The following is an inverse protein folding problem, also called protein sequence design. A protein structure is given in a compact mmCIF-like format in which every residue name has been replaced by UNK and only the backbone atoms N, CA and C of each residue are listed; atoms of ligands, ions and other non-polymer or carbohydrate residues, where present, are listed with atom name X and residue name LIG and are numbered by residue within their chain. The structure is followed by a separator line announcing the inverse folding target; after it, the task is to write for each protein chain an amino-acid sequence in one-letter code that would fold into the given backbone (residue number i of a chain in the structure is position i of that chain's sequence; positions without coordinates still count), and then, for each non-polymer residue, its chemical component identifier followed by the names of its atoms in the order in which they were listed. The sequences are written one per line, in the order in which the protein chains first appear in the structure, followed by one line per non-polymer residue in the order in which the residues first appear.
data_IF_176377020887
#
_entry.id   IF_176377020887
#
_cell.length_a   1.000
_cell.length_b   1.000
_cell.length_c   1.000
_cell.angle_alpha   90.00
_cell.angle_beta   90.00
_cell.angle_gamma   90.00
#
_symmetry.space_group_name_H-M   'P 1'
#
loop_
_entity.id
_entity.type
_entity.pdbx_description
1 polymer ?
#
# COMPACT_ATOMS: atom_id res chain seq x y z
N UNK A 1 -22.33 -12.54 -6.96
CA UNK A 1 -22.56 -11.02 -6.64
C UNK A 1 -20.66 -10.51 -6.88
N UNK A 2 -20.59 -9.70 -7.33
CA UNK A 2 -19.01 -9.46 -7.31
C UNK A 2 -18.73 -9.11 -5.83
N UNK A 3 -18.35 -9.35 -5.33
CA UNK A 3 -17.78 -8.44 -4.05
C UNK A 3 -16.70 -7.56 -3.77
N UNK A 4 -17.03 -6.28 -4.43
CA UNK A 4 -15.86 -5.40 -4.20
C UNK A 4 -15.20 -5.44 -3.13
N UNK A 5 -14.12 -5.73 -3.13
CA UNK A 5 -12.42 -5.61 -2.04
C UNK A 5 -12.52 -4.05 -1.96
N UNK A 6 -12.13 -3.60 -1.04
CA UNK A 6 -11.89 -2.14 -0.48
C UNK A 6 -10.62 -2.19 -0.76
N UNK A 7 -10.10 -1.08 -1.73
CA UNK A 7 -8.33 -0.38 -2.25
C UNK A 7 -7.91 -0.12 -1.05
N UNK A 8 -6.51 -0.53 -1.02
CA UNK A 8 -5.38 0.82 0.01
C UNK A 8 -4.11 1.35 -0.61
N UNK A 9 -4.47 2.17 -0.34
CA UNK A 9 -3.17 3.12 -0.79
C UNK A 9 -2.13 3.73 0.14
N UNK A 10 -1.15 4.51 -0.02
CA UNK A 10 -0.34 5.47 0.58
C UNK A 10 -0.06 6.36 0.14
N UNK A 11 -0.54 7.89 1.09
CA UNK A 11 -0.64 9.21 0.32
C UNK A 11 0.20 10.44 0.54
N UNK A 12 1.71 9.64 1.16
CA UNK A 12 2.50 10.77 1.57
C UNK A 12 4.19 10.40 1.48
N UNK A 13 4.38 10.82 0.02
CA UNK A 13 6.47 10.60 -0.04
C UNK A 13 6.70 9.45 -0.30
N UNK A 14 5.53 8.73 -0.98
CA UNK A 14 6.36 7.86 -2.33
C UNK A 14 6.72 8.49 -3.85
N UNK A 15 8.15 8.39 -3.89
CA UNK A 15 8.30 9.10 -5.18
C UNK A 15 8.92 10.71 -4.64
N UNK A 16 9.06 11.29 -2.93
CA UNK A 16 9.60 12.37 -2.60
C UNK A 16 11.16 12.71 -3.16
N UNK A 17 12.09 13.62 -3.63
CA UNK A 17 13.44 13.47 -3.76
C UNK A 17 14.06 13.24 -2.17
N UNK A 18 13.63 13.94 -0.98
CA UNK A 18 14.43 13.23 0.41
C UNK A 18 13.52 12.08 0.73
N UNK A 19 13.07 11.46 0.52
CA UNK A 19 12.98 9.74 1.27
C UNK A 19 13.69 9.15 0.60
N UNK A 20 14.41 7.99 1.54
CA UNK A 20 15.25 7.05 1.11
C UNK A 20 14.49 5.98 0.61
N UNK A 21 15.11 5.41 -0.18
CA UNK A 21 14.51 4.13 -0.64
C UNK A 21 14.19 3.04 0.17
N UNK A 22 14.71 2.75 1.51
CA UNK A 22 13.97 1.89 2.37
C UNK A 22 12.76 2.26 3.06
N UNK A 23 12.67 3.63 3.06
CA UNK A 23 11.25 4.01 3.60
C UNK A 23 9.78 3.77 2.54
N UNK A 24 10.16 3.88 1.76
CA UNK A 24 9.12 3.49 0.25
C UNK A 24 8.91 2.52 0.06
N UNK A 25 10.07 1.55 0.33
CA UNK A 25 10.12 0.08 0.08
C UNK A 25 8.61 -0.54 1.44
N UNK A 26 9.39 0.32 2.09
CA UNK A 26 8.25 -0.06 3.77
C UNK A 26 7.38 0.11 3.43
N UNK A 27 6.64 1.77 3.12
CA UNK A 27 5.24 2.13 2.67
C UNK A 27 5.00 1.32 1.91
N UNK A 28 5.14 1.11 0.75
CA UNK A 28 5.03 -0.31 -0.46
C UNK A 28 3.98 -1.61 -0.26
N UNK A 29 5.06 -2.17 1.38
CA UNK A 29 5.09 -3.63 1.94
C UNK A 29 4.30 -3.71 2.87
N UNK A 30 4.03 -2.64 3.61
CA UNK A 30 3.24 -2.72 4.87
C UNK A 30 1.77 -2.30 3.95
N UNK A 31 1.85 -1.40 3.09
CA UNK A 31 0.29 -1.20 2.30
C UNK A 31 -0.06 -2.26 1.75
N UNK A 32 0.42 -3.37 1.18
CA UNK A 32 0.08 -4.59 1.04
C UNK A 32 -0.15 -5.48 2.15
N UNK A 33 0.53 -5.50 3.09
CA UNK A 33 0.65 -6.32 4.31
C UNK A 33 -0.61 -6.27 4.99
N UNK A 34 -0.96 -4.94 5.19
CA UNK A 34 -2.00 -4.32 5.87
C UNK A 34 -3.60 -4.52 4.93
N UNK A 35 -3.44 -4.59 4.07
CA UNK A 35 -4.53 -4.78 2.96
C UNK A 35 -4.90 -6.52 2.80
N UNK A 36 -3.75 -7.35 2.54
CA UNK A 36 -4.13 -8.58 2.70
C UNK A 36 -4.55 -9.48 4.40
N UNK A 37 -3.76 -8.56 5.40
CA UNK A 37 -4.34 -8.93 6.58
C UNK A 37 -5.91 -8.96 6.71
N UNK A 38 -6.37 -7.47 6.01
CA UNK A 38 -7.96 -7.11 6.06
C UNK A 38 -8.88 -8.06 5.23
N UNK A 39 -8.27 -8.54 3.90
CA UNK A 39 -8.71 -9.58 2.64
C UNK A 39 -9.14 -8.97 2.03
N UNK A 40 -8.44 -7.12 2.02
CA UNK A 40 -8.58 -6.44 0.68
C UNK A 40 -7.86 -6.64 -0.32
N UNK A 41 -8.17 -5.32 -1.51
CA UNK A 41 -7.16 -5.42 -2.42
C UNK A 41 -6.43 -4.00 -1.85
N UNK A 42 -5.50 -3.67 -2.87
CA UNK A 42 -4.72 -2.88 -2.76
C UNK A 42 -4.17 -2.26 -4.02
N UNK A 43 -3.64 -1.09 -3.79
CA UNK A 43 -3.65 -0.14 -5.08
C UNK A 43 -1.82 0.85 -4.70
N UNK A 44 -1.08 1.40 -5.70
CA UNK A 44 -0.44 2.22 -5.50
C UNK A 44 -0.35 2.97 -6.33
N UNK A 45 -0.55 4.49 -5.99
CA UNK A 45 -0.26 5.46 -6.32
C UNK A 45 0.74 5.65 -7.65
N UNK A 46 0.39 5.68 -8.96
CA UNK A 46 1.08 6.42 -9.99
C UNK A 46 2.22 7.20 -9.89
N UNK A 47 3.32 6.90 -9.76
CA UNK A 47 4.32 8.11 -9.65
C UNK A 47 5.27 7.78 -10.53
N UNK A 48 6.02 9.07 -10.95
CA UNK A 48 7.19 8.78 -11.90
C UNK A 48 8.34 8.38 -10.55
N UNK A 49 8.55 7.50 -10.62
CA UNK A 49 9.29 7.02 -9.81
C UNK A 49 10.75 6.16 -9.92
N UNK A 50 11.95 6.36 -9.49
CA UNK A 50 13.13 5.17 -9.93
C UNK A 50 12.43 3.95 -9.69
N UNK A 51 11.10 3.45 -9.18
CA UNK A 51 10.94 2.08 -8.66
C UNK A 51 10.88 1.51 -9.97
N UNK A 52 9.76 1.84 -10.97
CA UNK A 52 9.92 1.54 -12.34
C UNK A 52 11.09 0.22 -12.45
N UNK A 53 12.18 0.35 -12.43
CA UNK A 53 13.36 -0.56 -12.12
C UNK A 53 13.24 -1.67 -11.52
N UNK A 54 12.70 -0.87 -9.76
CA UNK A 54 12.93 -1.89 -8.92
C UNK A 54 11.44 -2.54 -8.79
N UNK A 55 10.62 -2.79 -9.06
CA UNK A 55 8.79 -3.28 -8.96
C UNK A 55 8.42 -3.52 -10.32
N UNK A 56 9.20 -3.75 -11.35
CA UNK A 56 8.29 -4.02 -12.48
C UNK A 56 7.24 -4.91 -12.34
N UNK A 57 7.22 -6.10 -11.56
CA UNK A 57 6.14 -6.75 -11.75
C UNK A 57 5.15 -6.04 -10.91
N UNK A 58 5.11 -4.50 -10.46
CA UNK A 58 3.47 -4.81 -9.40
C UNK A 58 2.91 -3.14 -11.07
N UNK A 59 4.33 -2.64 -12.12
CA UNK A 59 3.64 -2.30 -12.50
C UNK A 59 2.74 -3.12 -13.90
N UNK A 60 2.46 -4.18 -13.94
CA UNK A 60 2.26 -5.27 -14.88
C UNK A 60 1.10 -5.30 -14.69
N UNK A 61 0.31 -5.35 -13.23
CA UNK A 61 -0.78 -6.24 -12.98
C UNK A 61 -1.72 -5.42 -12.30
N UNK A 62 -1.80 -4.02 -11.61
CA UNK A 62 -2.35 -3.19 -11.39
C UNK A 62 -2.59 -1.96 -11.84
N UNK A 63 -2.38 -1.63 -13.32
CA UNK A 63 -2.86 -0.41 -14.12
C UNK A 63 -4.22 -0.03 -14.08
N UNK A 64 -5.24 -0.58 -13.07
CA UNK A 64 -6.42 0.03 -13.00
C UNK A 64 -6.60 1.37 -12.21
N UNK A 65 -6.10 2.20 -12.79
CA UNK A 65 -6.54 3.72 -12.10
C UNK A 65 -7.91 3.80 -11.24
N UNK A 66 -7.64 3.95 -10.12
CA UNK A 66 -8.71 4.08 -8.92
C UNK A 66 -8.72 5.48 -9.27
N UNK A 67 -9.14 6.18 -10.54
CA UNK A 67 -9.44 7.66 -10.20
C UNK A 67 -10.46 7.73 -9.08
N UNK A 68 -10.18 8.61 -8.60
CA UNK A 68 -11.10 8.88 -7.41
C UNK A 68 -10.79 9.55 -6.03
N UNK A 69 -11.51 10.66 -5.95
CA UNK A 69 -10.15 11.86 -5.19
C UNK A 69 -11.26 11.81 -3.77
N UNK A 70 -12.19 10.52 -3.65
CA UNK A 70 -12.91 10.70 -2.14
C UNK A 70 -12.66 9.63 -1.88
N UNK A 71 -11.39 9.22 -1.43
CA UNK A 71 -11.01 8.27 -0.35
C UNK A 71 -10.77 8.35 1.02
N UNK A 72 -11.45 7.66 1.58
CA UNK A 72 -11.52 7.77 3.24
C UNK A 72 -9.49 7.55 3.78
N UNK A 73 -9.74 8.56 4.69
CA UNK A 73 -7.97 8.06 5.34
C UNK A 73 -7.89 7.74 6.87
N UNK A 74 -6.94 6.30 6.74
CA UNK A 74 -6.89 6.13 8.35
C UNK A 74 -5.15 6.50 8.24
N UNK A 75 -5.40 7.16 9.69
CA UNK A 75 -3.71 8.39 9.62
C UNK A 75 -3.34 6.70 11.01
N UNK A 76 -2.18 6.05 10.75
CA UNK A 76 -0.99 5.36 11.37
C UNK A 76 -0.35 6.14 12.28
N UNK A 77 -0.62 5.68 13.41
CA UNK A 77 0.32 6.38 14.15
C UNK A 77 1.75 6.16 14.14
N UNK A 78 2.56 6.90 14.60
CA UNK A 78 3.59 6.02 15.06
C UNK A 78 4.55 4.64 15.80
N UNK A 79 4.88 3.78 15.22
CA UNK A 79 5.22 2.51 15.47
C UNK A 79 4.36 1.46 15.03
N UNK A 80 4.57 0.48 15.49
CA UNK A 80 3.14 -0.57 15.12
C UNK A 80 1.83 -0.65 15.38
N UNK A 81 1.13 -0.55 15.08
CA UNK A 81 -0.46 -0.94 15.61
C UNK A 81 -0.57 -1.74 14.64
N UNK A 82 -1.76 -2.39 15.02
CA UNK A 82 -2.96 -3.60 14.11
C UNK A 82 -3.85 -2.58 13.33
N UNK A 83 -3.54 -2.75 12.15
CA UNK A 83 -4.86 -1.68 11.51
C UNK A 83 -5.75 -2.30 11.03
N UNK A 84 -6.80 -1.84 11.44
CA UNK A 84 -8.28 -2.84 10.72
C UNK A 84 -8.65 -1.45 9.96
N UNK A 85 -9.07 -2.18 8.45
CA UNK A 85 -9.14 -1.36 7.30
C UNK A 85 -10.71 -2.25 7.43
N UNK A 86 -12.22 -0.70 7.58
CA UNK A 86 -13.19 -1.08 6.89
C UNK A 86 -13.60 -2.00 5.99
N UNK A 87 -14.39 -3.31 5.66
CA UNK A 87 -15.53 -3.92 4.76
C UNK A 87 -16.25 -3.30 4.29
N UNK A 88 -16.29 -1.55 4.28
CA UNK A 88 -18.03 -0.93 4.10
C UNK A 88 -18.09 -0.38 2.40
N UNK A 89 -16.94 -1.25 1.74
CA UNK A 89 -17.16 -1.04 0.43
C UNK A 89 -16.21 0.64 -0.40
N UNK A 90 -16.01 1.03 0.35
CA UNK A 90 -15.09 2.23 0.44
C UNK A 90 -13.48 2.21 0.26
N UNK A 91 -12.96 2.94 -0.77
CA UNK A 91 -11.41 3.00 -0.71
C UNK A 91 -10.91 3.79 0.40
N UNK A 92 -9.55 3.36 0.62
CA UNK A 92 -8.72 3.68 2.06
C UNK A 92 -7.23 3.97 1.76
N UNK A 93 -6.99 5.15 2.04
CA UNK A 93 -5.80 5.72 2.05
C UNK A 93 -4.79 5.73 3.56
N UNK A 94 -4.12 5.20 3.78
CA UNK A 94 -3.13 4.70 4.54
C UNK A 94 -2.09 5.66 4.72
N UNK A 95 -2.20 6.72 5.73
CA UNK A 95 -1.11 8.00 6.09
C UNK A 95 -0.26 7.58 6.95
N UNK A 96 0.88 7.14 7.21
CA UNK A 96 1.97 7.13 8.27
C UNK A 96 2.98 6.33 7.92
N UNK A 97 4.04 6.22 8.73
CA UNK A 97 5.20 5.51 8.13
C UNK A 97 5.60 3.98 8.17
N UNK A 98 4.68 3.63 8.67
CA UNK A 98 4.66 1.98 8.37
C UNK A 98 5.86 1.33 8.44
N UNK A 99 7.27 1.74 9.12
CA UNK A 99 8.08 0.71 8.82
C UNK A 99 8.41 0.09 9.80
N UNK A 100 7.81 -1.18 9.59
CA UNK A 100 7.47 -2.29 10.49
C UNK A 100 7.48 -3.37 9.56
N UNK A 101 7.93 -4.74 9.92
CA UNK A 101 8.06 -5.69 9.34
C UNK A 101 6.97 -6.61 9.61
N UNK A 102 6.24 -6.38 10.71
CA UNK A 102 5.29 -6.84 11.41
C UNK A 102 3.69 -6.48 10.63
N UNK A 103 4.08 -5.23 9.95
CA UNK A 103 2.69 -5.12 8.92
C UNK A 103 2.29 -6.31 7.66
N UNK A 104 3.78 -6.62 7.46
CA UNK A 104 3.61 -7.81 5.78
C UNK A 104 4.68 -9.17 6.08
N UNK A 105 4.67 -9.25 7.29
CA UNK A 105 5.91 -10.39 7.46
C UNK A 105 4.75 -11.95 7.07
N UNK A 106 3.50 -11.95 7.21
CA UNK A 106 2.56 -12.91 7.35
C UNK A 106 2.20 -13.60 5.49
N UNK A 107 2.56 -12.29 5.25
CA UNK A 107 2.75 -12.40 3.44
C UNK A 107 4.30 -12.03 2.70
N UNK A 108 5.23 -12.13 3.69
CA UNK A 108 6.02 -12.07 3.09
C UNK A 108 6.59 -13.14 1.69
N UNK A 109 6.06 -14.21 1.35
CA UNK A 109 6.43 -14.77 -0.20
C UNK A 109 5.81 -13.93 -0.97
N UNK A 110 4.92 -12.88 -0.92
CA UNK A 110 4.20 -11.95 -1.82
C UNK A 110 5.17 -10.88 -1.87
N UNK A 111 5.62 -10.56 -0.64
CA UNK A 111 6.30 -8.79 -0.95
C UNK A 111 7.72 -9.48 -1.57
N UNK A 112 8.35 -10.53 -1.66
CA UNK A 112 9.54 -11.13 -2.01
C UNK A 112 9.28 -11.50 -3.52
N UNK A 113 7.98 -11.72 -3.92
CA UNK A 113 7.61 -11.92 -5.49
C UNK A 113 8.11 -10.43 -6.08
N UNK A 114 7.23 -9.34 -5.10
CA UNK A 114 7.55 -7.71 -5.76
C UNK A 114 8.64 -7.14 -5.57
N UNK A 115 9.83 -7.34 -5.01
CA UNK A 115 11.28 -6.78 -4.81
C UNK A 115 12.42 -8.16 -5.79
#
# INVERSE_FOLDING_TARGET
MITYKPVTDYSKGIGKPNTGLGNQMFQVASTIGIATKNGHNFALPQWESPFENILPQLHLKHKEQLEGDNWKAIKVPWGYHDIMVPGDGENYRLRGYMQSEKYFKHCEPLIRELF
#
